data_IF_317812938978
#
_entry.id   IF_317812938978
#
_cell.length_a   1.000
_cell.length_b   1.000
_cell.length_c   1.000
_cell.angle_alpha   90.00
_cell.angle_beta   90.00
_cell.angle_gamma   90.00
#
_symmetry.space_group_name_H-M   'P 1'
#
loop_
_entity.id
_entity.type
_entity.pdbx_description
1 polymer ?
#
# COMPACT_ATOMS: atom_id res chain seq x y z
N UNK A 1 -1.95 -7.30 21.43
CA UNK A 1 -1.54 -7.35 19.47
C UNK A 1 -0.62 -6.29 18.90
N UNK A 2 0.40 -6.61 18.50
CA UNK A 2 1.10 -5.78 17.47
C UNK A 2 0.10 -5.52 16.14
N UNK A 3 0.10 -3.98 16.00
CA UNK A 3 -0.87 -3.51 14.74
C UNK A 3 -0.09 -3.73 13.39
N UNK A 4 1.29 -3.70 13.67
CA UNK A 4 2.06 -4.01 12.38
C UNK A 4 2.77 -5.42 12.88
N UNK A 5 3.15 -5.36 11.63
CA UNK A 5 4.34 -6.87 11.55
C UNK A 5 5.63 -6.75 12.25
N UNK A 6 6.37 -5.44 12.04
CA UNK A 6 7.14 -4.96 12.88
C UNK A 6 7.49 -3.34 13.05
N UNK A 7 8.11 -2.60 13.84
CA UNK A 7 8.29 -1.47 14.26
C UNK A 7 8.45 -0.49 13.23
N UNK A 8 10.42 -1.23 12.25
CA UNK A 8 10.33 -0.31 11.19
C UNK A 8 9.19 -0.10 9.77
N UNK A 9 8.79 -1.34 10.00
CA UNK A 9 7.20 -1.22 8.64
C UNK A 9 6.39 -0.29 9.28
N UNK A 10 6.13 0.08 10.73
CA UNK A 10 4.79 0.76 11.34
C UNK A 10 5.42 2.09 11.11
N UNK A 11 6.90 2.55 11.08
CA UNK A 11 7.23 3.87 11.09
C UNK A 11 7.06 4.45 9.42
N UNK A 12 7.28 3.76 8.37
CA UNK A 12 7.29 3.94 7.03
C UNK A 12 6.09 3.63 6.32
N UNK A 13 5.06 3.10 6.85
CA UNK A 13 3.43 3.18 6.72
C UNK A 13 3.05 4.77 6.84
N UNK A 14 3.59 5.32 8.27
CA UNK A 14 2.87 6.48 8.87
C UNK A 14 3.89 7.71 8.38
N UNK A 15 4.89 7.15 7.37
CA UNK A 15 5.58 8.76 7.30
C UNK A 15 4.63 9.35 6.18
N UNK A 16 4.66 10.67 6.16
CA UNK A 16 4.00 11.85 5.19
C UNK A 16 4.25 11.11 3.42
N UNK A 17 3.31 11.20 2.75
CA UNK A 17 3.33 10.59 1.20
C UNK A 17 4.33 11.80 0.56
N UNK A 18 4.82 12.71 1.38
CA UNK A 18 6.05 13.61 0.68
C UNK A 18 7.51 13.23 0.84
N UNK A 19 7.29 12.45 1.73
CA UNK A 19 8.27 11.34 2.39
C UNK A 19 9.50 10.38 1.20
N UNK A 20 10.72 10.66 1.10
CA UNK A 20 11.10 9.37 0.27
C UNK A 20 12.04 8.74 0.98
N UNK A 21 12.38 7.21 0.93
CA UNK A 21 11.61 6.32 0.58
C UNK A 21 10.19 6.47 1.47
N UNK A 22 8.85 6.04 1.22
CA UNK A 22 8.08 5.42 2.24
C UNK A 22 7.42 4.21 1.81
N UNK A 23 6.31 3.76 2.79
CA UNK A 23 5.83 2.48 1.84
C UNK A 23 4.48 2.73 2.31
N UNK A 24 3.66 1.99 0.95
CA UNK A 24 2.46 2.38 0.94
C UNK A 24 1.61 1.06 1.05
N UNK A 25 0.59 0.91 1.91
CA UNK A 25 -0.51 0.08 1.97
C UNK A 25 -1.99 0.42 1.00
N UNK A 26 -1.77 -0.16 -0.19
CA UNK A 26 -3.24 -0.09 -1.15
C UNK A 26 -4.29 -0.88 -1.28
N UNK A 27 -5.40 0.02 -0.75
CA UNK A 27 -6.91 -0.40 -1.23
C UNK A 27 -7.36 -0.54 -2.61
N UNK A 28 -7.37 -1.36 -3.30
CA UNK A 28 -8.62 -1.06 -4.79
C UNK A 28 -9.38 -1.84 -4.84
N UNK A 29 -10.46 -0.86 -5.08
CA UNK A 29 -11.82 -1.14 -5.43
C UNK A 29 -12.16 -2.31 -6.34
N UNK A 30 -13.19 -3.45 -6.00
CA UNK A 30 -13.25 -4.59 -7.04
C UNK A 30 -13.94 -4.21 -8.56
N UNK A 31 -14.00 -3.16 -8.82
CA UNK A 31 -14.19 -2.76 -10.14
C UNK A 31 -12.99 -2.52 -10.99
N UNK A 32 -12.52 -2.22 -11.09
CA UNK A 32 -11.52 -1.62 -12.09
C UNK A 32 -10.51 -3.05 -13.12
N UNK A 33 -10.87 -3.13 -14.12
CA UNK A 33 -10.74 -4.05 -15.17
C UNK A 33 -9.59 -4.49 -15.02
N UNK A 34 -8.30 -3.89 -14.70
CA UNK A 34 -7.21 -5.09 -14.74
C UNK A 34 -6.32 -5.19 -13.48
N UNK A 35 -7.93 -5.57 -12.38
CA UNK A 35 -7.88 -5.77 -11.36
C UNK A 35 -8.78 -7.65 -11.30
N UNK A 36 -9.43 -7.72 -12.26
CA UNK A 36 -10.04 -8.64 -12.54
C UNK A 36 -9.45 -10.00 -12.48
N UNK A 37 -9.91 -10.83 -11.30
CA UNK A 37 -9.53 -12.20 -11.31
C UNK A 37 -7.97 -12.29 -9.83
N UNK A 38 -7.66 -10.90 -9.71
CA UNK A 38 -6.97 -10.45 -8.28
C UNK A 38 -7.79 -10.77 -7.27
N UNK A 39 -8.05 -11.65 -6.37
CA UNK A 39 -8.43 -12.47 -5.65
C UNK A 39 -7.81 -11.04 -3.77
N UNK A 40 -6.85 -10.31 -4.03
CA UNK A 40 -5.90 -9.57 -3.26
C UNK A 40 -6.31 -8.36 -3.39
N UNK A 41 -7.32 -7.48 -2.69
CA UNK A 41 -7.83 -6.23 -2.76
C UNK A 41 -6.42 -5.12 -1.83
N UNK A 42 -5.53 -5.46 -0.99
CA UNK A 42 -4.35 -4.92 -0.90
C UNK A 42 -3.15 -5.32 -2.10
N UNK A 43 -2.53 -3.87 -2.30
CA UNK A 43 -1.16 -4.15 -2.56
C UNK A 43 -0.26 -3.42 -1.82
N UNK A 44 1.05 -3.66 -1.71
CA UNK A 44 2.44 -3.07 -0.71
C UNK A 44 3.53 -2.40 -1.79
N UNK A 45 3.47 -1.20 -1.83
CA UNK A 45 4.91 -0.70 -2.24
C UNK A 45 5.54 0.19 -1.75
N UNK A 46 7.04 0.41 -2.33
CA UNK A 46 7.54 1.38 -1.58
C UNK A 46 7.74 2.68 -2.98
N UNK A 47 7.58 3.81 -2.15
CA UNK A 47 7.59 4.78 -3.32
C UNK A 47 8.75 5.85 -2.81
N UNK A 48 9.18 6.82 -4.15
CA UNK A 48 9.91 7.95 -3.69
C UNK A 48 9.18 9.09 -3.27
N UNK A 49 8.38 9.00 -2.27
CA UNK A 49 7.29 10.58 -1.73
C UNK A 49 6.25 11.10 -3.49
N UNK A 50 5.44 11.92 -2.92
CA UNK A 50 4.12 12.19 -3.97
C UNK A 50 3.30 12.77 -3.48
N UNK A 51 3.07 14.05 -3.94
CA UNK A 51 2.17 14.62 -3.45
C UNK A 51 0.73 14.70 -3.59
N UNK A 52 0.16 13.77 -4.71
CA UNK A 52 -0.84 13.12 -5.04
C UNK A 52 -0.82 11.78 -5.51
N UNK A 53 -1.03 10.51 -5.19
CA UNK A 53 -1.05 9.20 -5.27
C UNK A 53 -1.58 8.55 -6.66
N UNK A 54 -0.92 8.27 -7.51
CA UNK A 54 -1.30 7.96 -8.95
C UNK A 54 -0.59 6.43 -9.08
N UNK A 55 -1.62 5.55 -10.08
CA UNK A 55 -1.25 4.13 -10.27
C UNK A 55 0.03 3.79 -10.91
N UNK A 56 -0.13 5.08 -11.56
CA UNK A 56 1.53 5.27 -12.71
C UNK A 56 2.54 5.56 -11.91
N UNK A 57 2.34 6.03 -10.50
CA UNK A 57 3.90 6.67 -10.19
C UNK A 57 5.21 5.18 -9.97
N UNK A 58 6.06 5.57 -10.53
CA UNK A 58 7.68 4.98 -9.99
C UNK A 58 7.14 4.48 -8.91
N UNK A 59 7.19 3.46 -8.51
CA UNK A 59 7.02 2.33 -7.30
C UNK A 59 7.44 0.95 -7.10
N UNK A 60 8.36 0.31 -6.51
CA UNK A 60 8.54 -1.00 -6.15
C UNK A 60 7.17 -1.64 -5.58
N UNK A 61 6.56 -2.48 -5.98
CA UNK A 61 5.96 -3.94 -5.30
C UNK A 61 6.75 -4.62 -4.48
N UNK A 62 5.87 -4.98 -3.06
CA UNK A 62 6.62 -5.80 -2.68
C UNK A 62 5.59 -6.34 -1.65
N UNK A 63 6.14 -7.90 -1.34
CA UNK A 63 5.04 -9.13 -1.00
C UNK A 63 5.46 -9.57 0.26
N UNK A 64 6.83 -9.38 0.98
CA UNK A 64 7.44 -9.32 2.33
C UNK A 64 7.53 -8.00 3.07
N UNK A 65 7.79 -7.87 4.50
CA UNK A 65 8.34 -6.52 5.09
C UNK A 65 9.12 -6.82 4.13
N UNK A 66 10.63 -5.44 4.01
CA UNK A 66 11.80 -5.71 3.65
C UNK A 66 12.31 -5.61 5.31
N UNK A 67 11.99 -5.33 6.60
CA UNK A 67 12.63 -5.67 7.85
C UNK A 67 12.54 -6.22 8.49
N UNK A 68 11.46 -7.33 8.58
CA UNK A 68 10.98 -8.49 9.32
C UNK A 68 11.06 -9.24 8.15
N UNK A 69 11.03 -9.61 6.83
CA UNK A 69 10.51 -11.01 6.65
C UNK A 69 9.12 -11.27 6.29
N UNK A 70 8.40 -11.08 7.37
CA UNK A 70 6.72 -11.11 7.00
C UNK A 70 6.16 -10.74 6.07
N UNK A 71 5.04 -12.25 5.46
CA UNK A 71 4.45 -11.82 4.40
C UNK A 71 2.88 -11.26 4.86
N UNK A 72 3.06 -9.99 3.79
CA UNK A 72 2.31 -8.75 4.35
C UNK A 72 0.87 -8.77 3.74
N UNK A 73 0.66 -10.29 3.23
CA UNK A 73 -0.69 -10.15 3.13
C UNK A 73 -1.32 -11.29 4.32
N UNK A 74 -0.30 -11.86 4.83
CA UNK A 74 -1.14 -12.61 6.01
C UNK A 74 -1.45 -11.56 7.25
N UNK A 75 -0.99 -10.23 7.70
CA UNK A 75 -1.17 -9.23 8.28
C UNK A 75 -2.30 -8.09 7.98
N UNK A 76 -1.97 -7.52 6.53
CA UNK A 76 -2.79 -6.28 6.39
C UNK A 76 -4.02 -6.99 5.37
N UNK A 77 -5.16 -7.41 6.08
CA UNK A 77 -6.59 -7.33 5.07
C UNK A 77 -7.46 -6.63 5.56
N UNK A 78 -7.52 -5.72 6.37
CA UNK A 78 -8.33 -4.24 6.45
C UNK A 78 -8.02 -3.26 6.33
N UNK A 79 -9.10 -1.88 6.12
CA UNK A 79 -9.00 -0.66 5.60
C UNK A 79 -8.27 0.47 6.22
N UNK A 80 -8.26 0.03 7.93
CA UNK A 80 -7.31 0.55 8.95
C UNK A 80 -6.16 0.70 8.87
N UNK A 81 -5.37 0.14 7.99
CA UNK A 81 -4.12 -0.35 7.43
C UNK A 81 -4.00 0.55 6.20
N UNK A 82 -4.86 1.05 5.20
CA UNK A 82 -4.44 1.53 4.29
C UNK A 82 -4.29 3.28 4.24
N UNK A 83 -3.45 3.18 3.05
CA UNK A 83 -3.04 4.91 3.42
C UNK A 83 -3.36 5.39 1.90
N UNK A 84 -3.89 4.47 0.88
CA UNK A 84 -3.91 4.82 -0.34
C UNK A 84 -5.54 3.83 -0.60
N UNK A 85 -6.59 4.45 -0.64
CA UNK A 85 -7.97 3.72 -1.42
C UNK A 85 -8.59 4.35 -2.74
N UNK A 86 -8.43 3.46 -3.28
CA UNK A 86 -9.67 3.66 -4.49
C UNK A 86 -10.81 4.04 -4.33
N UNK A 87 -10.90 5.36 -4.78
CA UNK A 87 -12.08 6.07 -5.03
C UNK A 87 -12.39 7.06 -3.94
N UNK A 88 -11.37 7.14 -2.72
CA UNK A 88 -11.13 8.04 -2.18
C UNK A 88 -9.96 8.54 -2.06
N UNK A 89 -8.52 8.18 -2.21
CA UNK A 89 -7.63 9.17 -2.02
C UNK A 89 -6.66 8.94 -3.50
N UNK A 90 -7.24 8.42 -4.31
CA UNK A 90 -7.05 8.07 -5.63
C UNK A 90 -8.11 7.47 -7.18
N UNK A 91 -7.70 7.51 -8.09
CA UNK A 91 -8.88 7.37 -9.23
C UNK A 91 -7.68 6.61 -10.46
N UNK A 92 -8.32 5.46 -10.52
CA UNK A 92 -7.88 4.40 -11.86
C UNK A 92 -7.96 4.85 -13.07
N UNK A 93 -9.44 5.41 -12.86
CA UNK A 93 -9.48 6.02 -14.67
C UNK A 93 -10.32 7.46 -14.54
N UNK A 94 -9.72 8.04 -16.27
CA UNK A 94 -10.31 9.48 -15.88
C UNK A 94 -11.67 9.63 -15.52
#
# INVERSE_FOLDING_TARGET
MKKYCCIDFEIQVKLPSTTAPNIRIIKYQSSHPLLKGLTKQFGFCITMGYDKYNILLPKMTISYCPYCGSKLKDFYGSDEYANEIEGETFVTSP
#
